data_IF_312488610440
#
_entry.id   IF_312488610440
#
_cell.length_a   1.000
_cell.length_b   1.000
_cell.length_c   1.000
_cell.angle_alpha   90.00
_cell.angle_beta   90.00
_cell.angle_gamma   90.00
#
_symmetry.space_group_name_H-M   'P 1'
#
loop_
_entity.id
_entity.type
_entity.pdbx_description
1 polymer ?
#
# COMPACT_ATOMS: atom_id res chain seq x y z
N UNK A 1 -10.84 4.84 9.84
CA UNK A 1 -10.33 4.14 8.36
C UNK A 1 -11.43 3.10 8.78
N UNK A 2 -10.96 1.99 9.37
CA UNK A 2 -11.88 0.95 9.37
C UNK A 2 -13.17 0.64 9.31
N UNK A 3 -13.80 1.48 10.27
CA UNK A 3 -15.44 1.38 9.71
C UNK A 3 -15.74 2.14 8.54
N UNK A 4 -14.86 3.49 7.97
CA UNK A 4 -15.58 3.38 6.58
C UNK A 4 -15.13 2.12 5.39
N UNK A 5 -13.85 1.97 5.50
CA UNK A 5 -13.61 0.37 5.10
C UNK A 5 -15.03 -0.91 4.90
N UNK A 6 -15.38 -0.84 6.12
CA UNK A 6 -16.39 -1.68 5.96
C UNK A 6 -17.58 -1.28 5.59
N UNK A 7 -18.02 -0.19 6.03
CA UNK A 7 -19.21 0.25 4.82
C UNK A 7 -19.28 0.19 3.44
N UNK A 8 -17.80 0.89 2.60
CA UNK A 8 -17.53 0.66 1.80
C UNK A 8 -17.99 -0.76 1.20
N UNK A 9 -17.39 -1.42 1.94
CA UNK A 9 -17.77 -2.99 1.41
C UNK A 9 -19.17 -3.64 1.63
N UNK A 10 -19.84 -3.14 2.32
CA UNK A 10 -21.52 -3.46 2.97
C UNK A 10 -22.37 -2.78 1.82
N UNK A 11 -21.66 -1.55 1.45
CA UNK A 11 -22.92 -1.12 0.50
C UNK A 11 -22.78 -1.56 -0.88
N UNK A 12 -21.73 -1.81 -1.04
CA UNK A 12 -21.64 -2.49 -3.10
C UNK A 12 -21.51 -1.35 -3.63
N UNK A 13 -21.33 0.25 -3.06
CA UNK A 13 -21.20 0.80 -3.78
C UNK A 13 -19.78 1.23 -4.31
N UNK A 14 -19.81 1.58 -5.70
CA UNK A 14 -17.95 1.41 -6.31
C UNK A 14 -17.58 2.46 -5.40
N UNK A 15 -16.39 3.10 -5.94
CA UNK A 15 -15.26 4.31 -5.90
C UNK A 15 -15.89 5.68 -5.79
N UNK A 16 -16.82 5.56 -6.63
CA UNK A 16 -17.79 6.98 -5.97
C UNK A 16 -18.78 7.43 -5.03
N UNK A 17 -18.07 6.62 -4.42
CA UNK A 17 -18.78 7.28 -3.06
C UNK A 17 -17.82 8.21 -1.91
N UNK A 18 -18.44 9.21 -1.18
CA UNK A 18 -17.94 9.88 -0.13
C UNK A 18 -17.28 9.31 0.81
N UNK A 19 -17.28 8.17 1.04
CA UNK A 19 -16.39 7.23 1.97
C UNK A 19 -15.14 6.86 1.46
N UNK A 20 -14.95 6.73 0.03
CA UNK A 20 -13.49 6.32 -0.37
C UNK A 20 -12.77 7.82 -0.56
N UNK A 21 -13.70 8.98 -0.72
CA UNK A 21 -13.12 10.26 -0.92
C UNK A 21 -12.40 10.88 0.75
N UNK A 22 -13.04 10.01 1.73
CA UNK A 22 -12.17 10.09 2.88
C UNK A 22 -10.99 9.40 2.81
N UNK A 23 -11.18 8.14 2.72
CA UNK A 23 -9.81 7.30 2.96
C UNK A 23 -8.50 7.38 1.96
N UNK A 24 -9.24 7.69 0.73
CA UNK A 24 -7.91 8.78 -0.59
C UNK A 24 -7.72 10.10 0.06
N UNK A 25 -8.13 10.89 1.21
CA UNK A 25 -7.92 12.14 1.53
C UNK A 25 -6.73 11.48 2.79
N UNK A 26 -7.13 10.42 3.50
CA UNK A 26 -6.04 10.06 4.49
C UNK A 26 -4.58 9.65 3.49
N UNK A 27 -4.19 9.35 2.89
CA UNK A 27 -3.15 9.35 1.85
C UNK A 27 -2.26 10.46 2.22
N UNK A 28 -2.35 11.51 2.09
CA UNK A 28 -1.80 12.76 2.18
C UNK A 28 -1.91 12.94 3.67
N UNK A 29 -2.14 12.14 4.54
CA UNK A 29 -2.09 12.60 6.28
C UNK A 29 -1.14 13.17 6.93
N UNK A 30 -0.75 13.80 7.77
CA UNK A 30 0.92 14.13 8.57
C UNK A 30 1.17 12.76 9.14
N UNK A 31 0.45 11.80 9.79
CA UNK A 31 0.72 11.10 10.54
C UNK A 31 1.06 9.31 9.68
N UNK A 32 2.12 8.62 9.56
CA UNK A 32 2.16 7.71 8.76
C UNK A 32 1.74 6.49 8.76
N UNK A 33 1.00 6.60 10.14
CA UNK A 33 -0.01 5.24 10.40
C UNK A 33 -0.82 5.40 9.64
N UNK A 34 -1.89 6.48 9.60
CA UNK A 34 -2.92 7.29 9.03
C UNK A 34 -2.87 6.54 7.68
N UNK A 35 -1.70 7.55 6.90
CA UNK A 35 -1.22 6.97 5.57
C UNK A 35 -1.23 5.53 5.37
N UNK A 36 -0.44 4.76 5.86
CA UNK A 36 -0.40 3.44 5.75
C UNK A 36 -1.72 2.57 5.64
N UNK A 37 -2.49 2.87 6.97
CA UNK A 37 -3.86 2.20 6.97
C UNK A 37 -4.48 3.02 5.76
N UNK A 38 -4.71 3.37 4.95
CA UNK A 38 -5.37 4.32 4.00
C UNK A 38 -5.22 3.21 2.97
N UNK A 39 -4.02 3.40 2.23
CA UNK A 39 -3.07 2.50 1.46
C UNK A 39 -3.35 1.40 1.35
N UNK A 40 -2.71 0.25 3.06
CA UNK A 40 -3.81 -0.74 3.22
C UNK A 40 -4.96 -1.07 2.50
N UNK A 41 -5.81 0.02 3.02
CA UNK A 41 -7.30 -0.53 2.87
C UNK A 41 -7.81 -0.34 1.83
N UNK A 42 -7.46 0.75 0.62
CA UNK A 42 -7.24 1.05 -0.71
C UNK A 42 -7.15 -0.70 -1.38
N UNK A 43 -6.47 -1.18 -1.37
CA UNK A 43 -5.28 -2.48 -1.69
C UNK A 43 -6.34 -3.45 -1.52
N UNK A 44 -7.23 -3.83 -0.07
CA UNK A 44 -7.94 -4.96 0.08
C UNK A 44 -9.49 -4.58 -0.44
N UNK A 45 -9.95 -3.57 -1.03
CA UNK A 45 -11.05 -3.06 -1.46
C UNK A 45 -11.18 -4.45 -2.61
N UNK A 46 -12.70 -5.22 -2.87
CA UNK A 46 -13.04 -5.79 -3.52
C UNK A 46 -12.76 -5.43 -5.46
N UNK A 47 -13.14 -3.83 -5.40
CA UNK A 47 -13.33 -3.39 -7.12
C UNK A 47 -12.76 -2.05 -6.82
N UNK A 48 -11.39 -2.25 -6.49
CA UNK A 48 -10.44 -1.33 -6.71
C UNK A 48 -10.23 -0.91 -8.16
N UNK A 49 -10.16 0.42 -8.77
CA UNK A 49 -9.81 0.90 -10.27
C UNK A 49 -8.12 0.76 -10.37
N UNK A 50 -7.34 0.78 -11.02
CA UNK A 50 -6.35 0.81 -11.48
C UNK A 50 -5.82 2.15 -10.82
N UNK A 51 -5.44 3.11 -11.02
CA UNK A 51 -5.97 4.31 -10.87
C UNK A 51 -5.69 4.80 -9.35
N UNK A 52 -6.86 3.96 -8.52
CA UNK A 52 -6.58 4.30 -6.97
C UNK A 52 -5.77 3.07 -6.05
N UNK A 53 -5.71 2.15 -6.83
CA UNK A 53 -4.46 1.39 -6.64
C UNK A 53 -2.88 1.84 -6.65
N UNK A 54 -2.97 2.63 -8.25
CA UNK A 54 -1.54 3.19 -8.24
C UNK A 54 -1.56 4.76 -7.56
N UNK A 55 -2.46 5.25 -6.54
CA UNK A 55 -2.19 6.08 -5.55
C UNK A 55 -1.70 5.37 -4.22
N UNK A 56 -2.44 4.00 -3.81
CA UNK A 56 -2.20 3.64 -2.60
C UNK A 56 -0.32 3.04 -3.18
N UNK A 57 -0.44 2.26 -4.51
CA UNK A 57 0.81 2.33 -4.18
C UNK A 57 2.07 3.33 -4.43
N UNK A 58 2.13 4.30 -4.62
CA UNK A 58 3.39 5.52 -5.17
C UNK A 58 3.06 5.93 -3.55
N UNK A 59 2.29 5.83 -2.09
CA UNK A 59 2.56 6.06 -1.17
C UNK A 59 3.12 4.73 -0.47
N UNK A 60 3.15 4.07 -0.74
CA UNK A 60 3.71 2.66 -0.02
C UNK A 60 5.16 2.48 -0.30
N UNK A 61 5.46 2.98 -1.87
CA UNK A 61 6.98 2.95 -2.84
C UNK A 61 7.63 4.09 -1.71
N UNK A 62 7.07 5.45 -1.34
CA UNK A 62 7.87 6.14 -0.56
C UNK A 62 8.00 5.69 1.14
N UNK A 63 7.79 4.55 1.60
CA UNK A 63 7.55 4.23 2.47
C UNK A 63 9.21 3.09 2.81
N UNK A 64 9.62 2.53 1.74
CA UNK A 64 10.39 2.03 1.27
C UNK A 64 11.59 2.61 1.07
N UNK A 65 11.80 3.81 1.07
CA UNK A 65 12.99 4.63 1.35
C UNK A 65 13.12 5.38 2.78
N UNK A 66 12.72 4.77 3.92
CA UNK A 66 12.13 5.53 5.14
C UNK A 66 13.35 4.84 5.91
N UNK A 67 13.93 5.73 6.85
CA UNK A 67 14.84 5.54 7.79
C UNK A 67 14.05 4.60 8.64
N UNK A 68 12.75 4.37 9.06
CA UNK A 68 12.06 3.50 10.04
C UNK A 68 11.93 2.01 8.93
N UNK A 69 12.40 1.39 10.14
CA UNK A 69 12.15 -0.09 9.44
C UNK A 69 11.16 -0.35 9.82
N UNK A 70 10.24 0.07 10.69
CA UNK A 70 8.82 -0.62 10.70
C UNK A 70 7.97 0.26 9.61
N UNK A 71 8.22 1.19 8.83
CA UNK A 71 7.58 1.30 7.69
C UNK A 71 7.82 0.92 6.41
N UNK A 72 9.03 0.67 6.62
CA UNK A 72 9.98 -0.30 5.31
C UNK A 72 9.29 -1.80 5.35
N UNK A 73 9.59 -2.42 6.68
CA UNK A 73 8.41 -3.40 6.40
C UNK A 73 7.09 -3.51 6.34
N UNK A 74 6.28 -2.59 6.72
CA UNK A 74 5.08 -2.92 6.42
C UNK A 74 4.76 -2.11 4.87
N UNK A 75 5.36 -1.63 4.05
CA UNK A 75 5.23 -1.17 2.68
C UNK A 75 5.21 -2.53 2.20
N UNK A 76 6.83 -3.18 1.95
CA UNK A 76 7.03 -4.44 1.42
C UNK A 76 6.00 -5.54 1.57
N UNK A 77 5.42 -5.70 2.85
CA UNK A 77 5.11 -6.98 3.43
C UNK A 77 3.61 -6.40 2.21
N UNK A 78 3.31 -5.50 2.29
CA UNK A 78 2.08 -5.25 1.57
C UNK A 78 2.16 -5.11 -0.01
N UNK A 79 3.09 -4.58 -0.31
CA UNK A 79 3.46 -4.85 -1.89
C UNK A 79 3.52 -6.24 -2.11
N UNK A 80 4.42 -6.91 -1.25
CA UNK A 80 4.36 -8.61 -1.73
C UNK A 80 2.91 -9.21 -1.88
N UNK A 81 2.00 -8.55 -1.39
CA UNK A 81 0.60 -8.90 -1.24
C UNK A 81 -0.02 -8.87 -2.43
N UNK A 82 0.13 -7.59 -3.12
CA UNK A 82 0.06 -6.95 -4.28
C UNK A 82 0.50 -7.48 -5.76
N UNK A 83 2.13 -7.75 -5.05
CA UNK A 83 2.48 -8.21 -6.80
C UNK A 83 1.96 -9.94 -6.95
N UNK A 84 0.98 -10.48 -5.82
CA UNK A 84 0.53 -11.75 -5.96
C UNK A 84 -0.83 -11.21 -7.42
N UNK A 85 -1.38 -10.57 -6.92
CA UNK A 85 -3.05 -9.77 -7.75
C UNK A 85 -2.44 -9.41 -8.88
N UNK A 86 -1.53 -8.25 -8.62
CA UNK A 86 -1.12 -6.92 -9.41
C UNK A 86 0.23 -7.05 -9.95
N UNK A 87 0.85 -7.68 -10.64
CA UNK A 87 2.32 -7.71 -11.06
C UNK A 87 2.53 -6.41 -11.42
N UNK A 88 1.98 -6.08 -12.43
CA UNK A 88 2.06 -4.39 -13.47
C UNK A 88 2.23 -3.53 -12.35
N UNK A 89 1.47 -3.61 -11.56
CA UNK A 89 1.15 -2.24 -10.58
C UNK A 89 2.73 -1.94 -9.30
N UNK A 90 3.13 -3.48 -9.37
CA UNK A 90 4.44 -3.01 -8.24
C UNK A 90 5.66 -2.62 -9.24
N UNK A 91 5.95 -2.89 -10.64
CA UNK A 91 7.13 -2.35 -11.02
C UNK A 91 7.85 -1.38 -11.04
N UNK A 92 6.54 -0.03 -10.92
CA UNK A 92 7.03 1.11 -10.02
C UNK A 92 8.26 0.96 -9.00
N UNK A 93 7.79 0.74 -8.16
CA UNK A 93 8.71 -0.18 -7.01
C UNK A 93 10.23 -1.05 -6.82
N UNK A 94 10.36 -1.45 -8.69
CA UNK A 94 11.38 -2.55 -8.40
C UNK A 94 12.42 -1.78 -7.75
N UNK A 95 12.66 -0.37 -8.73
CA UNK A 95 14.02 0.24 -8.02
C UNK A 95 14.59 0.15 -6.64
N UNK A 96 13.49 0.56 -6.05
CA UNK A 96 13.31 0.53 -4.64
C UNK A 96 13.56 -0.32 -3.62
N UNK A 97 13.15 -1.85 -4.21
CA UNK A 97 12.48 -2.87 -3.65
C UNK A 97 14.45 -3.84 -3.90
N UNK A 98 14.93 -3.38 -5.03
CA UNK A 98 16.28 -3.77 -5.25
C UNK A 98 16.93 -3.16 -3.96
N UNK A 99 17.00 -1.89 -3.34
CA UNK A 99 17.89 -1.47 -2.87
C UNK A 99 17.50 -2.10 -1.15
N UNK A 100 16.41 -2.60 -0.85
CA UNK A 100 15.96 -3.56 0.24
C UNK A 100 16.66 -4.61 0.02
N UNK A 101 17.00 -5.32 -0.44
CA UNK A 101 17.66 -6.58 -0.86
C UNK A 101 18.87 -7.04 0.33
N UNK A 102 19.99 -5.72 0.62
CA UNK A 102 20.77 -5.22 1.37
C UNK A 102 20.58 -5.18 2.67
N UNK A 103 19.29 -4.82 2.82
CA UNK A 103 18.36 -4.35 4.47
C UNK A 103 19.18 -4.96 5.65
N UNK A 104 19.41 -4.44 6.24
CA UNK A 104 20.24 -5.41 7.65
C UNK A 104 18.75 -5.80 8.56
N UNK A 105 17.32 -5.61 8.19
CA UNK A 105 16.83 -6.39 8.62
C UNK A 105 16.10 -7.51 7.57
N UNK A 106 16.59 -8.62 8.04
CA UNK A 106 16.78 -9.77 7.29
C UNK A 106 15.01 -10.33 6.53
N UNK A 107 13.95 -9.98 7.35
CA UNK A 107 12.61 -9.73 7.19
C UNK A 107 12.33 -8.78 6.18
N UNK A 108 12.83 -7.56 6.28
CA UNK A 108 12.79 -6.69 4.89
C UNK A 108 13.31 -7.51 3.46
N UNK A 109 14.53 -7.70 3.67
CA UNK A 109 15.40 -8.37 2.50
C UNK A 109 14.19 -9.47 2.03
N UNK A 110 14.37 -10.35 2.96
CA UNK A 110 13.34 -11.70 2.40
C UNK A 110 12.19 -11.55 1.33
N UNK A 111 11.75 -10.14 1.87
CA UNK A 111 10.38 -9.87 1.61
C UNK A 111 10.39 -9.32 0.01
N UNK A 112 11.32 -8.36 0.15
CA UNK A 112 11.95 -7.58 -0.89
C UNK A 112 12.41 -8.53 -2.02
N UNK A 113 13.02 -9.69 -2.21
CA UNK A 113 13.23 -10.50 -2.60
C UNK A 113 12.24 -11.68 -3.61
N UNK A 114 11.47 -11.59 -2.42
CA UNK A 114 9.89 -12.80 -3.19
C UNK A 114 8.84 -11.42 -3.74
N UNK A 115 9.31 -10.03 -3.49
CA UNK A 115 8.21 -9.39 -4.62
C UNK A 115 8.43 -8.82 -6.10
N UNK A 116 9.76 -8.92 -5.72
CA UNK A 116 10.68 -9.02 -7.41
C UNK A 116 10.08 -10.09 -8.42
#
# INVERSE_FOLDING_TARGET
>A
IRIAANLLNEEGEGTDSSVYDFIDSCLRHKNEMVIYEAASTIISLKCVTPKELSSAVNVLQLFLTSTKSVLRYAAVRTLNKVAIQYPAAVTACNVDLETLITDSNRSIATLAITTL
#
